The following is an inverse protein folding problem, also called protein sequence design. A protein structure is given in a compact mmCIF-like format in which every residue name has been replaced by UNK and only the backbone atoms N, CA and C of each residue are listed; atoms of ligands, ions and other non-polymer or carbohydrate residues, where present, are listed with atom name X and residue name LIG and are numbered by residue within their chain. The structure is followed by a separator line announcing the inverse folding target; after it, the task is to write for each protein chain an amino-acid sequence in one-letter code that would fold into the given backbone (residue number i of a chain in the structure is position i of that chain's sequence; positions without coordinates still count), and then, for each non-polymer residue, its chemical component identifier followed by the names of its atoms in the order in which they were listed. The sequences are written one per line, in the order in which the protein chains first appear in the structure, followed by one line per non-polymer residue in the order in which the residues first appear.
data_IF_184721283730
#
_entry.id   IF_184721283730
#
_cell.length_a   1.000
_cell.length_b   1.000
_cell.length_c   1.000
_cell.angle_alpha   90.00
_cell.angle_beta   90.00
_cell.angle_gamma   90.00
#
_symmetry.space_group_name_H-M   'P 1'
#
loop_
_entity.id
_entity.type
_entity.pdbx_description
1 polymer ?
#
# COMPACT_ATOMS: atom_id res chain seq x y z
N UNK A 1 8.52 -2.07 33.16
CA UNK A 1 6.83 -2.24 33.56
C UNK A 1 6.34 -0.81 33.21
N UNK A 2 5.83 -0.70 31.95
CA UNK A 2 4.65 0.25 31.59
C UNK A 2 5.71 1.30 30.52
N UNK A 3 5.85 0.33 29.48
CA UNK A 3 5.98 0.93 27.93
C UNK A 3 5.48 0.33 27.24
N UNK A 4 3.74 0.13 27.73
CA UNK A 4 2.81 -0.25 26.96
C UNK A 4 1.59 0.76 26.97
N UNK A 5 0.73 0.85 25.25
CA UNK A 5 0.21 1.84 24.78
C UNK A 5 0.23 3.38 24.51
N UNK A 6 1.98 3.55 23.61
CA UNK A 6 1.69 4.49 22.50
C UNK A 6 1.21 4.13 21.31
N UNK A 7 0.06 3.73 21.26
CA UNK A 7 -0.49 4.68 20.14
C UNK A 7 -1.09 3.47 18.78
N UNK A 8 -1.61 2.61 18.89
CA UNK A 8 -2.26 2.76 17.27
C UNK A 8 -3.51 4.15 17.40
N UNK A 9 -2.60 4.93 16.63
CA UNK A 9 -3.13 5.90 16.18
C UNK A 9 -4.28 5.43 15.64
N UNK A 10 -5.54 5.60 15.68
CA UNK A 10 -7.32 5.20 15.71
C UNK A 10 -7.04 5.49 14.07
N UNK A 11 -6.79 4.47 13.02
CA UNK A 11 -6.90 4.27 11.95
C UNK A 11 -7.75 5.15 11.57
N UNK A 12 -9.16 4.79 11.91
CA UNK A 12 -10.37 5.97 11.37
C UNK A 12 -9.90 7.43 11.79
N UNK A 13 -9.62 7.32 12.40
CA UNK A 13 -9.44 8.94 13.12
C UNK A 13 -8.59 9.97 11.74
N UNK A 14 -7.99 9.01 11.22
CA UNK A 14 -7.17 9.83 9.95
C UNK A 14 -8.11 9.70 8.54
N UNK A 15 -9.20 8.39 8.43
CA UNK A 15 -9.42 9.00 7.20
C UNK A 15 -10.85 9.10 7.57
N UNK A 16 -11.57 9.72 8.49
CA UNK A 16 -13.10 10.48 9.13
C UNK A 16 -12.42 11.86 8.84
N UNK A 17 -11.18 12.32 9.09
CA UNK A 17 -11.03 13.72 9.03
C UNK A 17 -11.38 14.37 7.42
N UNK A 18 -11.30 13.27 6.40
CA UNK A 18 -11.38 13.62 5.20
C UNK A 18 -13.19 12.99 4.65
N UNK A 19 -14.26 13.11 6.06
CA UNK A 19 -15.41 12.66 5.42
C UNK A 19 -16.46 13.94 6.36
N UNK A 20 -17.74 14.56 5.30
CA UNK A 20 -18.17 15.38 5.87
C UNK A 20 -18.52 15.43 7.92
N UNK A 21 -18.80 16.40 8.57
CA UNK A 21 -19.13 16.00 9.91
C UNK A 21 -20.77 15.54 10.16
N UNK A 22 -21.40 16.12 8.84
CA UNK A 22 -22.70 15.24 9.38
C UNK A 22 -22.63 13.43 8.58
N UNK A 23 -21.92 12.81 7.69
CA UNK A 23 -21.57 11.44 7.54
C UNK A 23 -20.83 10.94 8.71
N UNK A 24 -19.86 11.68 9.69
CA UNK A 24 -18.59 11.01 9.86
C UNK A 24 -19.35 10.77 11.27
N UNK A 25 -20.37 11.48 11.53
CA UNK A 25 -21.46 11.17 13.25
C UNK A 25 -22.23 9.72 13.10
N UNK A 26 -22.50 9.27 11.76
CA UNK A 26 -23.34 8.10 11.70
C UNK A 26 -22.27 7.14 11.51
N UNK A 27 -20.92 7.44 11.02
CA UNK A 27 -19.91 6.12 10.64
C UNK A 27 -19.46 5.79 12.56
N UNK A 28 -18.66 6.87 13.05
CA UNK A 28 -17.90 6.45 14.51
C UNK A 28 -18.50 5.47 15.02
N UNK A 29 -20.11 4.91 15.30
CA UNK A 29 -20.54 4.33 16.12
C UNK A 29 -20.16 2.88 15.13
N UNK A 30 -20.16 3.03 13.93
CA UNK A 30 -20.27 1.67 13.30
C UNK A 30 -18.89 0.96 12.69
N UNK A 31 -17.99 1.66 12.35
CA UNK A 31 -16.83 1.33 11.85
C UNK A 31 -15.98 0.66 12.83
N UNK A 32 -14.97 -0.28 12.62
CA UNK A 32 -14.24 -0.83 13.07
C UNK A 32 -12.92 -1.25 12.86
N UNK A 33 -11.65 -2.02 13.11
CA UNK A 33 -10.38 -2.25 12.68
C UNK A 33 -10.76 -3.36 11.44
N UNK A 34 -12.07 -3.51 11.80
CA UNK A 34 -11.98 -4.03 10.00
C UNK A 34 -12.98 -3.93 8.94
N UNK A 35 -13.26 -2.57 9.08
CA UNK A 35 -13.82 -2.06 8.22
C UNK A 35 -12.54 -1.74 7.13
N UNK A 36 -12.85 -2.09 5.80
CA UNK A 36 -12.03 -2.10 4.67
C UNK A 36 -12.27 -1.07 3.70
N UNK A 37 -13.63 -0.45 3.64
CA UNK A 37 -13.92 0.61 2.70
C UNK A 37 -15.58 0.88 3.70
N UNK A 38 -15.34 2.45 2.87
CA UNK A 38 -16.50 3.45 3.55
C UNK A 38 -16.84 3.62 2.18
N UNK A 39 -18.15 3.73 1.85
CA UNK A 39 -18.52 4.10 0.27
C UNK A 39 -19.74 5.42 0.61
N UNK A 40 -19.70 6.39 -0.01
CA UNK A 40 -20.39 7.21 -0.35
C UNK A 40 -20.65 7.74 -1.67
N UNK A 41 -22.12 7.33 -1.88
CA UNK A 41 -22.66 8.51 -3.65
C UNK A 41 -23.71 8.70 -4.02
N UNK A 42 -23.83 9.68 -4.34
CA UNK A 42 -24.66 10.63 -4.36
C UNK A 42 -26.22 9.99 -4.46
N UNK A 43 -27.07 10.39 -3.92
CA UNK A 43 -28.46 9.92 -3.90
C UNK A 43 -28.53 8.44 -3.33
N UNK A 44 -27.97 8.02 -2.76
CA UNK A 44 -27.05 6.41 -2.09
C UNK A 44 -27.29 5.99 -0.82
N UNK A 45 -27.50 4.78 -0.24
CA UNK A 45 -27.59 4.83 1.33
C UNK A 45 -25.74 4.75 1.31
N UNK A 46 -25.67 5.45 2.49
CA UNK A 46 -24.40 5.47 2.94
C UNK A 46 -23.85 4.06 3.33
N UNK A 47 -22.57 3.48 2.98
CA UNK A 47 -22.30 1.73 3.11
C UNK A 47 -20.97 1.67 3.48
N UNK A 48 -20.57 0.86 4.33
CA UNK A 48 -19.32 0.24 4.17
C UNK A 48 -19.07 -1.20 4.02
N UNK A 49 -17.88 -1.77 4.02
CA UNK A 49 -17.08 -3.01 3.45
C UNK A 49 -16.38 -3.54 4.37
N UNK A 50 -16.82 -4.65 5.29
CA UNK A 50 -15.78 -5.12 6.64
C UNK A 50 -16.60 -7.05 6.18
N UNK A 51 -15.63 -7.50 7.06
CA UNK A 51 -15.66 -8.91 6.64
C UNK A 51 -16.53 -9.41 6.04
N UNK A 52 -15.59 -8.92 4.64
CA UNK A 52 -15.96 -9.65 3.35
C UNK A 52 -17.30 -9.58 2.70
N UNK A 53 -18.08 -8.83 3.57
CA UNK A 53 -19.46 -8.38 3.75
C UNK A 53 -19.75 -6.74 3.54
N UNK A 54 -20.87 -6.54 2.68
CA UNK A 54 -21.68 -5.21 2.26
C UNK A 54 -22.77 -4.73 3.91
N UNK A 55 -22.46 -3.65 4.29
CA UNK A 55 -23.31 -3.20 5.40
C UNK A 55 -23.68 -1.64 5.12
N UNK A 56 -25.06 -1.70 5.44
CA UNK A 56 -25.41 -0.21 5.36
C UNK A 56 -25.86 0.67 6.49
N UNK A 57 -25.61 1.73 6.83
CA UNK A 57 -25.35 3.14 8.34
C UNK A 57 -27.31 3.12 8.13
N UNK A 58 -27.49 2.79 9.17
CA UNK A 58 -28.92 3.45 9.46
C UNK A 58 -29.00 4.70 10.21
N UNK A 59 -30.20 5.54 10.24
CA UNK A 59 -30.19 6.97 10.88
C UNK A 59 -29.96 6.41 12.41
N UNK A 60 -30.26 5.39 13.00
CA UNK A 60 -30.12 4.90 14.11
C UNK A 60 -28.64 4.84 14.84
N UNK A 61 -27.65 4.78 13.94
CA UNK A 61 -26.48 4.48 13.58
C UNK A 61 -26.34 3.18 14.41
N UNK A 62 -26.66 2.06 13.32
CA UNK A 62 -26.00 0.79 13.26
C UNK A 62 -25.96 -0.23 12.06
N UNK A 63 -25.57 -1.18 12.12
CA UNK A 63 -25.14 -1.66 10.36
C UNK A 63 -26.23 -2.45 10.28
N UNK A 64 -26.80 -2.17 9.19
CA UNK A 64 -28.01 -3.35 8.21
C UNK A 64 -27.25 -4.04 6.94
N UNK A 65 -27.70 -4.78 6.86
CA UNK A 65 -27.67 -6.02 5.77
C UNK A 65 -28.57 -5.76 4.49
N UNK A 66 -29.92 -4.26 5.08
CA UNK A 66 -30.56 -4.29 3.87
C UNK A 66 -30.39 -2.42 4.21
N UNK A 67 -30.54 -1.57 2.97
CA UNK A 67 -30.73 -0.46 2.68
C UNK A 67 -31.62 0.24 3.63
N UNK A 68 -32.64 -0.16 3.98
CA UNK A 68 -33.90 0.85 4.55
C UNK A 68 -33.70 1.17 5.62
N UNK A 69 -33.89 2.39 5.94
CA UNK A 69 -34.00 3.16 7.07
C UNK A 69 -32.22 3.78 7.23
N UNK A 70 -32.35 3.83 6.04
CA UNK A 70 -29.66 3.91 6.00
C UNK A 70 -30.29 5.49 5.86
N UNK A 71 -28.95 5.78 5.75
CA UNK A 71 -28.28 7.33 6.04
C UNK A 71 -28.31 7.51 4.23
N UNK A 72 -29.12 8.69 3.52
CA UNK A 72 -28.95 8.95 2.69
C UNK A 72 -27.80 9.69 2.24
N UNK A 73 -26.72 9.58 1.39
CA UNK A 73 -25.59 10.49 1.07
C UNK A 73 -26.46 11.71 -0.16
N UNK A 74 -26.13 13.04 0.26
CA UNK A 74 -26.84 14.09 -0.66
C UNK A 74 -25.68 14.39 -1.65
N UNK A 75 -25.55 15.28 -2.57
CA UNK A 75 -24.78 16.14 -3.24
C UNK A 75 -23.54 16.91 -2.63
N UNK A 76 -24.16 17.39 -1.30
CA UNK A 76 -23.66 18.12 -0.79
C UNK A 76 -22.55 17.76 0.39
N UNK A 77 -23.05 16.31 0.43
CA UNK A 77 -21.88 15.49 1.31
C UNK A 77 -21.05 15.70 0.25
N UNK A 78 -20.93 14.44 -1.27
CA UNK A 78 -19.67 14.85 -1.75
C UNK A 78 -19.00 15.67 -2.32
N UNK A 79 -19.90 17.01 -2.50
CA UNK A 79 -18.86 18.49 -2.75
C UNK A 79 -18.06 19.06 -1.43
N UNK A 80 -18.64 18.67 -0.34
CA UNK A 80 -18.15 18.98 1.26
C UNK A 80 -16.77 17.86 0.96
N UNK A 81 -16.85 16.74 0.97
CA UNK A 81 -15.86 15.83 0.86
C UNK A 81 -15.12 15.63 -0.12
N UNK A 82 -14.95 15.61 -1.02
CA UNK A 82 -14.03 15.93 -2.15
C UNK A 82 -13.46 17.45 -1.68
N UNK A 83 -13.93 19.09 -0.92
CA UNK A 83 -13.39 20.35 -0.78
C UNK A 83 -11.96 19.69 0.63
N UNK A 84 -12.63 18.11 1.39
CA UNK A 84 -11.91 17.82 2.33
C UNK A 84 -10.35 17.14 1.69
N UNK A 85 -10.92 16.59 0.56
CA UNK A 85 -9.63 15.47 -0.17
C UNK A 85 -8.81 15.90 -0.49
N UNK A 86 -9.20 17.48 -1.21
CA UNK A 86 -8.22 18.06 -2.54
C UNK A 86 -7.27 19.28 -1.74
N UNK A 87 -7.53 19.45 -0.08
CA UNK A 87 -8.12 20.38 0.67
C UNK A 87 -7.80 21.75 0.14
N UNK A 88 -8.66 22.37 -0.24
CA UNK A 88 -9.18 23.05 -1.46
C UNK A 88 -7.92 23.58 -3.05
N UNK A 89 -7.26 22.49 -2.39
CA UNK A 89 -6.56 22.60 -4.48
C UNK A 89 -6.67 21.47 -4.78
N UNK A 90 -7.20 21.07 -5.85
CA UNK A 90 -7.28 20.34 -6.97
C UNK A 90 -6.27 20.06 -7.68
N UNK A 91 -5.37 21.15 -8.17
CA UNK A 91 -4.29 21.32 -8.79
C UNK A 91 -3.00 20.20 -7.89
N UNK A 92 -3.09 20.09 -6.87
CA UNK A 92 -2.01 19.34 -5.92
C UNK A 92 -2.22 17.82 -5.88
N UNK A 93 -3.49 17.77 -6.28
CA UNK A 93 -3.64 16.10 -6.73
C UNK A 93 -3.73 15.76 -8.10
N UNK A 94 -3.32 16.40 -9.39
CA UNK A 94 -3.93 16.05 -10.68
C UNK A 94 -3.45 14.90 -11.44
N UNK A 95 -2.52 14.59 -10.72
CA UNK A 95 -1.84 13.38 -11.30
C UNK A 95 -2.69 12.47 -10.99
N UNK A 96 -3.20 11.81 -9.56
CA UNK A 96 -3.78 11.13 -8.91
C UNK A 96 -5.39 11.11 -9.21
N UNK A 97 -5.91 12.26 -9.61
CA UNK A 97 -7.18 12.51 -9.83
C UNK A 97 -6.93 11.80 -11.74
N UNK A 98 -6.45 12.03 -12.20
CA UNK A 98 -5.89 11.34 -13.24
C UNK A 98 -6.12 9.69 -13.82
N UNK A 99 -5.49 9.01 -12.25
CA UNK A 99 -5.26 7.49 -12.40
C UNK A 99 -6.95 7.58 -11.41
N UNK A 100 -7.56 8.28 -11.22
CA UNK A 100 -8.84 7.79 -10.74
C UNK A 100 -9.02 7.97 -8.86
N UNK A 101 -7.76 7.93 -8.39
CA UNK A 101 -8.07 8.02 -6.81
C UNK A 101 -7.21 9.06 -6.30
N UNK A 102 -7.36 9.52 -4.76
CA UNK A 102 -6.05 10.37 -4.15
C UNK A 102 -5.75 9.33 -3.12
N UNK A 103 -4.58 9.72 -2.94
CA UNK A 103 -3.63 8.80 -1.45
C UNK A 103 -3.85 9.85 -0.02
N UNK A 104 -4.87 9.30 0.65
CA UNK A 104 -4.63 10.19 2.16
C UNK A 104 -3.25 9.30 2.79
N UNK A 105 -2.81 10.10 4.08
CA UNK A 105 -2.22 9.67 4.91
C UNK A 105 -2.15 8.37 5.81
N UNK A 106 -1.21 7.59 6.02
CA UNK A 106 -1.61 6.24 6.68
C UNK A 106 -1.76 5.14 5.50
N UNK A 107 -1.09 5.53 4.27
CA UNK A 107 -1.59 4.94 2.67
C UNK A 107 -2.96 4.69 2.35
N UNK A 108 -4.15 5.08 3.42
CA UNK A 108 -5.38 4.67 2.40
C UNK A 108 -5.69 5.58 1.22
N UNK A 109 -6.27 5.23 0.42
CA UNK A 109 -7.03 5.47 -1.39
C UNK A 109 -8.51 5.90 -1.36
N UNK A 110 -8.47 6.78 -1.62
CA UNK A 110 -10.03 7.65 -2.12
C UNK A 110 -10.16 7.42 -3.33
N UNK A 111 -10.71 6.65 -3.77
CA UNK A 111 -11.49 6.12 -5.50
C UNK A 111 -12.51 7.20 -5.51
N UNK A 112 -12.41 7.97 -6.73
CA UNK A 112 -13.49 8.76 -7.52
C UNK A 112 -13.93 8.46 -8.66
N UNK A 113 -15.45 8.39 -8.47
CA UNK A 113 -16.01 8.43 -9.92
C UNK A 113 -16.98 9.78 -9.85
N UNK A 114 -17.42 9.95 -11.81
CA UNK A 114 -17.77 11.44 -11.80
C UNK A 114 -17.60 10.78 -13.40
N UNK A 115 -17.42 12.03 -14.01
CA UNK A 115 -17.59 12.33 -15.18
C UNK A 115 -15.78 12.86 -15.89
N UNK A 116 -15.33 11.75 -16.52
CA UNK A 116 -14.15 11.93 -17.11
C UNK A 116 -14.13 12.90 -18.16
N UNK A 117 -13.13 13.89 -18.04
CA UNK A 117 -12.76 14.12 -19.24
C UNK A 117 -11.49 13.67 -19.96
N UNK A 118 -11.92 13.49 -20.96
CA UNK A 118 -10.22 13.12 -21.98
C UNK A 118 -9.82 14.19 -22.91
N UNK A 119 -8.56 13.90 -23.26
CA UNK A 119 -7.81 14.76 -23.37
C UNK A 119 -6.84 13.41 -24.66
N UNK A 120 -7.27 13.57 -25.81
CA UNK A 120 -6.90 12.92 -26.67
C UNK A 120 -7.22 11.44 -26.16
N UNK A 121 -6.59 10.63 -25.81
CA UNK A 121 -6.11 8.82 -25.27
C UNK A 121 -6.66 8.59 -24.08
N UNK A 122 -6.46 9.59 -23.47
CA UNK A 122 -6.16 9.73 -21.94
C UNK A 122 -6.64 10.84 -20.98
N UNK A 123 -7.32 10.23 -20.06
CA UNK A 123 -8.55 10.77 -18.93
C UNK A 123 -7.41 11.68 -18.51
N UNK A 124 -7.77 13.44 -18.32
CA UNK A 124 -7.75 14.65 -18.34
C UNK A 124 -7.92 14.99 -16.55
N UNK A 125 -9.10 14.50 -16.59
CA UNK A 125 -9.75 14.81 -15.07
C UNK A 125 -11.25 14.24 -15.19
N UNK A 126 -10.91 14.29 -13.56
CA UNK A 126 -12.29 13.82 -12.79
C UNK A 126 -13.26 15.05 -12.73
N UNK A 127 -14.57 15.81 -13.58
CA UNK A 127 -15.94 16.78 -12.98
C UNK A 127 -17.06 15.55 -12.37
N UNK A 128 -18.11 16.58 -11.41
CA UNK A 128 -19.04 15.72 -10.92
C UNK A 128 -19.14 15.07 -10.74
N UNK A 129 -17.93 14.85 -9.19
CA UNK A 129 -17.91 13.62 -9.18
C UNK A 129 -18.98 13.24 -8.06
N UNK A 130 -19.49 12.14 -8.85
CA UNK A 130 -20.73 11.65 -8.02
C UNK A 130 -20.75 10.56 -6.74
N UNK A 131 -19.44 9.71 -6.66
CA UNK A 131 -19.17 8.72 -5.46
C UNK A 131 -17.54 9.01 -5.56
N UNK A 132 -17.37 8.26 -3.78
CA UNK A 132 -16.23 8.34 -2.98
C UNK A 132 -15.81 7.10 -2.46
N UNK A 133 -15.04 5.95 -2.41
CA UNK A 133 -14.56 5.11 -2.23
C UNK A 133 -13.29 4.98 -1.00
N UNK A 134 -13.72 5.30 -0.49
CA UNK A 134 -12.25 5.11 1.09
C UNK A 134 -11.97 3.96 1.11
N UNK A 135 -10.64 3.36 0.36
CA UNK A 135 -10.23 2.02 0.87
C UNK A 135 -9.51 2.42 2.15
N UNK A 136 -9.56 1.46 3.11
CA UNK A 136 -8.66 1.68 4.31
C UNK A 136 -7.77 0.54 4.31
N UNK A 137 -6.49 1.27 4.23
CA UNK A 137 -5.53 -0.05 4.37
C UNK A 137 -5.07 -0.04 6.01
N UNK A 138 -4.88 -1.39 5.94
CA UNK A 138 -4.55 -2.07 6.87
C UNK A 138 -2.92 -2.27 7.32
N UNK A 139 -2.54 -1.91 8.56
CA UNK A 139 -0.93 -2.05 8.73
C UNK A 139 -0.56 -3.78 9.58
N UNK A 140 -0.08 -4.56 8.66
CA UNK A 140 0.25 -5.69 9.36
C UNK A 140 1.85 -6.30 9.68
N UNK A 141 1.95 -6.13 10.79
CA UNK A 141 3.40 -6.10 11.86
C UNK A 141 3.57 -7.49 11.59
N UNK A 142 5.06 -7.87 11.82
CA UNK A 142 4.84 -9.13 11.85
C UNK A 142 5.01 -10.72 10.91
N UNK A 143 4.65 -10.61 10.11
CA UNK A 143 4.53 -10.90 8.88
C UNK A 143 5.41 -11.66 7.99
N UNK A 144 6.87 -11.34 8.71
CA UNK A 144 8.42 -11.37 7.90
C UNK A 144 8.46 -12.48 9.09
N UNK A 145 7.91 -13.16 10.29
CA UNK A 145 8.47 -13.63 10.92
C UNK A 145 8.68 -15.20 10.74
N UNK A 146 8.24 -15.46 9.76
CA UNK A 146 8.26 -16.85 9.20
C UNK A 146 9.16 -17.05 8.08
N UNK A 147 9.71 -16.05 7.48
CA UNK A 147 10.66 -16.05 6.56
C UNK A 147 12.02 -15.35 6.84
N UNK A 148 11.78 -14.74 7.82
CA UNK A 148 13.01 -13.60 8.38
C UNK A 148 14.40 -14.18 8.83
N UNK A 149 14.79 -15.73 9.34
CA UNK A 149 15.81 -16.18 9.58
C UNK A 149 16.42 -16.87 8.10
N UNK A 150 15.68 -16.90 7.05
CA UNK A 150 15.86 -17.41 5.49
C UNK A 150 16.75 -15.92 5.08
N UNK A 151 16.22 -15.26 4.91
CA UNK A 151 16.49 -13.80 4.96
C UNK A 151 17.43 -13.15 5.33
N UNK A 152 17.59 -12.87 6.66
CA UNK A 152 18.58 -12.35 8.03
C UNK A 152 19.45 -13.17 8.34
N UNK A 153 20.80 -13.29 8.17
CA UNK A 153 21.64 -14.24 8.52
C UNK A 153 22.78 -14.09 8.89
N UNK A 154 22.92 -14.10 10.42
CA UNK A 154 24.65 -13.57 11.26
C UNK A 154 25.18 -11.77 10.85
N UNK A 155 23.97 -11.29 10.55
CA UNK A 155 24.05 -9.78 10.29
C UNK A 155 24.06 -9.24 8.97
N UNK A 156 23.93 -10.34 7.98
CA UNK A 156 23.90 -10.08 6.90
C UNK A 156 22.28 -10.39 6.16
N UNK A 157 22.06 -9.44 5.32
CA UNK A 157 20.56 -9.57 4.78
C UNK A 157 21.30 -10.48 3.04
N UNK A 158 20.39 -11.90 2.45
CA UNK A 158 20.38 -12.33 1.92
C UNK A 158 19.73 -11.44 0.55
N UNK A 159 20.57 -11.41 -1.24
CA UNK A 159 19.41 -11.53 -2.05
C UNK A 159 18.46 -12.12 -2.27
N UNK A 160 17.18 -11.43 -1.85
CA UNK A 160 15.68 -12.15 -1.76
C UNK A 160 14.74 -11.54 -3.08
N UNK A 161 14.39 -12.97 -3.28
CA UNK A 161 13.26 -12.67 -4.43
C UNK A 161 11.84 -13.72 -3.72
N UNK A 162 10.74 -12.58 -3.67
CA UNK A 162 9.52 -12.94 -3.66
C UNK A 162 8.39 -13.47 -4.69
N UNK A 163 8.12 -14.21 -4.94
CA UNK A 163 6.93 -15.34 -6.21
C UNK A 163 6.05 -15.31 -5.89
N UNK A 164 5.05 -14.85 -6.18
CA UNK A 164 3.34 -14.89 -6.20
C UNK A 164 2.80 -14.75 -7.26
N UNK A 165 1.14 -15.30 -7.18
CA UNK A 165 0.45 -14.18 -7.81
C UNK A 165 -0.19 -12.95 -7.52
N UNK A 166 -0.81 -12.14 -7.79
CA UNK A 166 -1.66 -10.83 -7.85
C UNK A 166 -2.70 -11.11 -6.09
N UNK A 167 -1.92 -10.55 -4.94
CA UNK A 167 -3.13 -10.55 -4.03
C UNK A 167 -2.69 -11.12 -2.84
N UNK A 168 -1.27 -11.85 -3.38
CA UNK A 168 -1.18 -12.86 -1.99
C UNK A 168 -0.09 -11.93 -0.57
N UNK A 169 -0.19 -11.23 -0.51
CA UNK A 169 0.74 -10.20 0.31
C UNK A 169 2.30 -9.58 0.29
N UNK A 170 2.78 -9.72 -1.31
CA UNK A 170 3.83 -9.62 -1.39
C UNK A 170 4.54 -7.74 -0.73
N UNK A 171 3.20 -6.77 -1.21
CA UNK A 171 3.51 -5.60 -0.59
C UNK A 171 4.21 -5.78 0.68
N UNK A 172 2.99 -6.50 1.42
CA UNK A 172 2.91 -6.55 3.08
C UNK A 172 4.19 -6.95 3.15
N UNK A 173 4.67 -8.03 2.89
CA UNK A 173 5.76 -8.41 3.55
C UNK A 173 7.34 -7.81 2.78
N UNK A 174 7.10 -6.77 2.05
CA UNK A 174 8.13 -6.43 1.83
C UNK A 174 7.86 -5.12 2.35
N UNK A 175 6.80 -4.50 3.14
CA UNK A 175 6.84 -3.42 4.10
C UNK A 175 7.97 -3.65 5.08
N UNK A 176 6.74 -5.14 6.28
CA UNK A 176 7.20 -5.67 6.95
C UNK A 176 9.05 -6.09 7.32
N UNK A 177 9.52 -6.63 6.11
CA UNK A 177 10.97 -6.89 5.90
C UNK A 177 11.91 -5.34 6.15
N UNK A 178 11.38 -4.44 5.99
CA UNK A 178 11.99 -3.37 5.47
C UNK A 178 11.72 -2.64 7.12
N UNK A 179 10.79 -2.39 7.67
CA UNK A 179 10.66 -2.42 9.61
C UNK A 179 12.18 -3.29 9.93
N UNK A 180 12.09 -4.36 9.48
CA UNK A 180 12.73 -5.63 10.69
C UNK A 180 14.19 -5.21 10.57
N UNK A 181 14.57 -5.25 9.19
CA UNK A 181 15.80 -5.27 8.91
C UNK A 181 16.48 -3.74 9.28
N UNK A 182 15.38 -2.39 9.27
CA UNK A 182 15.94 -1.34 9.76
C UNK A 182 16.04 -1.27 11.11
N UNK A 183 15.00 -2.09 11.70
CA UNK A 183 15.48 -2.15 13.34
C UNK A 183 16.40 -2.34 13.61
N UNK A 184 17.39 -4.02 13.04
CA UNK A 184 18.42 -4.37 13.07
C UNK A 184 19.78 -3.29 13.02
N UNK A 185 19.82 -2.32 12.69
CA UNK A 185 20.74 -0.77 12.35
C UNK A 185 20.94 -1.00 11.25
N UNK A 186 20.04 -1.81 10.04
CA UNK A 186 20.86 -1.88 8.31
C UNK A 186 20.19 -0.77 7.91
N UNK A 187 20.63 0.04 7.26
CA UNK A 187 20.06 1.00 6.43
C UNK A 187 19.56 0.58 5.07
N UNK A 188 18.13 0.68 5.07
CA UNK A 188 17.49 0.51 4.18
C UNK A 188 16.69 1.38 3.03
N UNK A 189 16.58 0.85 1.21
CA UNK A 189 16.44 2.38 1.17
C UNK A 189 15.09 1.81 0.07
N UNK A 190 13.88 1.93 -0.17
CA UNK A 190 13.02 1.96 -0.41
C UNK A 190 12.80 2.34 -1.69
N UNK A 191 12.51 1.61 -3.07
CA UNK A 191 12.29 2.09 -4.46
C UNK A 191 10.90 1.35 -4.52
N UNK A 192 10.26 2.45 -4.57
CA UNK A 192 8.52 2.59 -4.24
C UNK A 192 8.15 2.52 -5.67
N UNK A 193 8.45 2.12 -6.92
CA UNK A 193 8.08 2.50 -8.38
C UNK A 193 6.40 3.14 -8.03
N UNK A 194 5.32 2.18 -7.58
CA UNK A 194 3.68 2.48 -7.45
C UNK A 194 3.62 3.13 -6.52
N UNK A 195 4.63 3.58 -5.40
CA UNK A 195 3.92 3.63 -3.98
C UNK A 195 2.80 3.19 -3.21
N UNK A 196 3.11 1.75 -3.57
CA UNK A 196 2.43 0.48 -2.50
C UNK A 196 3.32 0.10 -1.44
N UNK A 197 4.51 -0.16 -1.53
CA UNK A 197 5.28 -0.41 -0.65
C UNK A 197 5.27 0.45 0.85
N UNK A 198 5.64 2.13 0.77
CA UNK A 198 6.09 3.22 1.66
C UNK A 198 4.17 3.92 1.51
N UNK A 199 3.81 3.95 0.94
CA UNK A 199 2.50 4.59 0.49
C UNK A 199 3.19 6.17 0.47
N UNK A 200 3.71 6.68 -0.07
CA UNK A 200 4.27 8.57 0.54
C UNK A 200 3.02 9.05 0.47
N UNK A 201 2.69 10.21 1.49
CA UNK A 201 2.23 11.30 1.59
C UNK A 201 3.01 12.31 1.55
N UNK A 202 2.70 13.87 1.02
CA UNK A 202 3.52 14.83 1.45
C UNK A 202 5.33 14.37 2.15
N UNK A 203 5.92 13.50 1.76
CA UNK A 203 6.96 13.47 2.04
C UNK A 203 7.10 12.08 3.32
N UNK A 204 6.26 12.24 3.51
CA UNK A 204 5.86 10.90 5.19
C UNK A 204 5.28 10.04 4.44
N UNK A 205 5.98 8.32 5.30
CA UNK A 205 5.61 7.32 4.64
C UNK A 205 4.26 7.08 5.57
N UNK A 206 3.22 6.21 4.57
CA UNK A 206 1.93 6.00 5.28
C UNK A 206 1.88 4.74 6.07
N UNK A 207 3.26 3.94 6.16
CA UNK A 207 3.41 2.95 7.46
C UNK A 207 4.85 3.19 8.04
N UNK A 208 4.77 2.53 8.95
CA UNK A 208 5.93 1.80 9.94
C UNK A 208 7.38 1.05 9.02
N UNK A 209 7.76 1.66 8.11
CA UNK A 209 9.15 1.34 7.37
C UNK A 209 10.27 0.81 8.23
N UNK A 210 10.58 1.23 9.32
CA UNK A 210 11.54 1.15 10.22
C UNK A 210 12.24 2.83 10.19
N UNK A 211 13.12 2.69 11.26
CA UNK A 211 13.75 3.83 11.83
C UNK A 211 14.90 4.79 10.88
N UNK A 212 15.90 3.52 9.87
CA UNK A 212 16.77 3.57 8.61
C UNK A 212 16.48 3.43 7.91
N UNK A 213 15.44 3.63 7.06
CA UNK A 213 14.56 3.62 6.24
C UNK A 213 14.42 4.79 5.13
N UNK A 214 14.70 4.99 4.33
CA UNK A 214 14.56 5.92 2.93
C UNK A 214 13.93 5.50 1.82
N UNK A 215 12.98 6.63 1.56
CA UNK A 215 12.01 6.05 0.35
C UNK A 215 12.53 6.78 -0.92
N UNK A 216 12.05 6.29 -2.20
CA UNK A 216 12.05 6.71 -3.12
C UNK A 216 10.97 6.47 -4.13
N UNK A 217 10.15 7.23 -4.39
CA UNK A 217 9.09 6.90 -4.71
C UNK A 217 8.67 7.32 -6.56
N UNK A 218 7.64 6.95 -7.08
CA UNK A 218 7.44 7.18 -8.36
C UNK A 218 8.73 7.31 -9.55
N UNK A 219 9.60 6.69 -9.42
CA UNK A 219 11.02 6.11 -10.01
C UNK A 219 11.51 4.90 -10.21
N UNK A 220 11.50 4.85 -11.80
CA UNK A 220 11.77 3.38 -12.28
C UNK A 220 12.78 2.91 -12.14
N UNK A 221 13.20 1.56 -11.61
CA UNK A 221 13.92 0.87 -11.18
C UNK A 221 15.77 1.04 -11.71
N UNK A 222 15.75 1.19 -13.36
CA UNK A 222 17.11 1.55 -13.45
C UNK A 222 17.59 2.71 -13.12
N UNK A 223 16.63 3.66 -13.36
CA UNK A 223 16.93 5.16 -12.92
C UNK A 223 17.20 5.12 -11.10
N UNK A 224 16.31 4.70 -10.21
CA UNK A 224 16.09 5.29 -9.04
C UNK A 224 17.33 3.65 -8.35
N UNK A 225 17.72 2.36 -8.84
CA UNK A 225 18.60 1.84 -7.98
C UNK A 225 19.94 2.72 -8.05
N UNK A 226 20.06 3.33 -8.85
CA UNK A 226 21.56 3.90 -8.90
C UNK A 226 21.68 5.10 -8.34
N UNK A 227 20.93 6.07 -8.49
CA UNK A 227 20.75 7.03 -7.51
C UNK A 227 20.42 7.03 -5.68
N UNK A 228 20.09 6.02 -5.34
CA UNK A 228 19.95 5.36 -3.97
C UNK A 228 21.36 5.00 -3.92
N UNK A 229 22.04 4.06 -4.77
CA UNK A 229 23.53 3.68 -4.65
C UNK A 229 24.30 4.79 -4.30
N UNK A 230 24.29 5.75 -5.15
CA UNK A 230 25.31 6.85 -4.91
C UNK A 230 24.56 8.41 -3.92
N UNK A 231 23.85 7.95 -3.49
CA UNK A 231 23.14 9.06 -2.41
C UNK A 231 22.76 9.01 -0.66
N UNK A 232 22.24 7.33 -1.18
CA UNK A 232 21.93 6.69 0.62
C UNK A 232 22.79 5.83 0.54
N UNK A 233 23.65 5.53 0.09
CA UNK A 233 24.65 4.27 0.47
C UNK A 233 23.77 3.20 1.15
N UNK A 234 22.35 2.27 0.90
CA UNK A 234 21.93 1.89 1.81
C UNK A 234 22.81 0.36 1.99
N UNK A 235 22.69 -0.73 2.83
CA UNK A 235 22.74 -2.04 3.20
C UNK A 235 22.27 -2.79 2.14
N UNK A 236 20.83 -2.30 2.33
CA UNK A 236 19.64 -3.13 1.71
C UNK A 236 18.91 -2.61 0.93
N UNK A 237 18.50 -2.50 -0.74
CA UNK A 237 17.44 -2.05 -1.20
C UNK A 237 16.58 -2.77 -1.29
N UNK A 238 15.18 -2.79 -0.97
CA UNK A 238 13.53 -2.93 -1.34
C UNK A 238 12.81 -2.55 -2.33
N UNK A 239 12.19 -3.14 -3.56
CA UNK A 239 12.01 -3.01 -4.27
C UNK A 239 10.74 -3.65 -4.66
N UNK A 240 9.64 -3.18 -5.44
CA UNK A 240 8.41 -3.99 -5.83
C UNK A 240 8.89 -4.75 -7.02
N UNK A 241 7.79 -5.19 -7.74
CA UNK A 241 7.79 -6.20 -8.72
C UNK A 241 9.13 -5.73 -10.22
N UNK A 242 9.56 -6.69 -10.37
CA UNK A 242 10.58 -6.66 -11.64
C UNK A 242 10.24 -7.06 -13.05
N UNK A 243 10.23 -6.56 -14.11
CA UNK A 243 9.32 -6.41 -14.85
C UNK A 243 9.88 -6.93 -16.23
N UNK A 244 11.34 -5.91 -16.48
CA UNK A 244 12.50 -5.88 -17.30
C UNK A 244 13.99 -6.25 -17.27
N UNK A 245 14.61 -6.27 -18.15
CA UNK A 245 16.02 -6.80 -18.40
C UNK A 245 16.63 -5.81 -18.00
N UNK A 246 16.46 -4.64 -17.98
CA UNK A 246 16.69 -3.40 -17.42
C UNK A 246 16.69 -3.34 -16.01
N UNK A 247 15.81 -4.19 -15.12
CA UNK A 247 15.73 -4.18 -13.87
C UNK A 247 16.94 -4.95 -13.16
N UNK A 248 17.14 -5.89 -14.50
CA UNK A 248 18.18 -6.54 -13.77
C UNK A 248 19.43 -6.14 -13.58
N UNK A 249 19.44 -5.86 -14.79
CA UNK A 249 20.93 -4.94 -15.05
C UNK A 249 21.39 -3.98 -13.70
N UNK A 250 20.15 -3.59 -13.58
CA UNK A 250 20.41 -2.07 -12.12
C UNK A 250 20.49 -3.22 -10.45
N UNK A 251 19.90 -4.13 -10.50
CA UNK A 251 20.20 -4.76 -9.14
C UNK A 251 21.44 -5.96 -9.45
N UNK A 252 22.12 -6.29 -10.79
CA UNK A 252 23.29 -6.44 -10.46
C UNK A 252 24.24 -5.46 -10.46
N UNK A 253 24.29 -4.02 -10.49
CA UNK A 253 25.34 -2.73 -10.26
C UNK A 253 24.97 -3.22 -8.32
N UNK A 254 23.94 -3.30 -8.21
CA UNK A 254 23.94 -2.91 -6.21
C UNK A 254 24.66 -4.71 -5.80
N UNK A 255 24.43 -5.36 -6.43
CA UNK A 255 25.21 -6.83 -5.81
C UNK A 255 26.41 -6.54 -5.55
N UNK A 256 27.22 -5.97 -6.89
CA UNK A 256 28.80 -5.27 -7.46
C UNK A 256 29.13 -4.49 -6.49
N UNK A 257 28.49 -3.84 -5.64
CA UNK A 257 28.95 -2.73 -4.56
C UNK A 257 28.94 -3.40 -3.48
N UNK A 258 27.79 -4.81 -2.86
CA UNK A 258 27.70 -5.03 -1.86
C UNK A 258 26.26 -5.17 -1.69
N UNK A 259 25.69 -4.52 -2.01
CA UNK A 259 24.48 -4.09 -1.48
C UNK A 259 23.72 -4.95 -1.54
N UNK A 260 22.58 -5.39 -0.75
CA UNK A 260 21.88 -6.86 -1.03
C UNK A 260 20.18 -6.08 -1.74
N UNK A 261 19.60 -6.92 -2.13
CA UNK A 261 18.46 -6.93 -2.79
C UNK A 261 17.55 -7.46 -2.68
N UNK A 262 16.24 -7.25 -2.11
CA UNK A 262 14.70 -7.73 -1.87
C UNK A 262 13.90 -7.72 -2.61
N UNK A 263 13.34 -8.17 -3.50
CA UNK A 263 12.48 -7.98 -4.82
C UNK A 263 11.65 -8.74 -5.06
N UNK A 264 10.11 -8.54 -5.39
CA UNK A 264 9.23 -8.97 -6.19
C UNK A 264 8.86 -9.82 -7.72
N UNK A 265 8.54 -11.02 -8.16
CA UNK A 265 8.04 -11.04 -9.20
C UNK A 265 6.58 -11.94 -9.53
N UNK A 266 5.85 -11.96 -10.35
CA UNK A 266 4.74 -12.34 -10.67
C UNK A 266 5.17 -13.75 -10.73
N UNK A 267 4.37 -15.22 -10.80
CA UNK A 267 4.85 -16.30 -10.99
C UNK A 267 3.94 -17.12 -9.64
N UNK A 268 3.44 -18.60 -10.15
CA UNK A 268 2.95 -19.04 -9.46
C UNK A 268 3.48 -19.95 -8.49
N UNK A 269 5.23 -20.38 -9.16
CA UNK A 269 6.11 -21.44 -8.96
C UNK A 269 7.35 -20.75 -9.15
N UNK A 270 8.71 -21.32 -8.70
CA UNK A 270 9.78 -20.76 -9.47
C UNK A 270 9.91 -20.84 -10.76
N UNK A 271 9.50 -21.98 -11.20
CA UNK A 271 9.13 -22.04 -12.82
C UNK A 271 8.92 -21.51 -13.74
N UNK A 272 7.85 -20.57 -13.15
CA UNK A 272 7.15 -19.62 -14.11
C UNK A 272 7.99 -18.19 -14.46
N UNK A 273 9.42 -18.16 -13.83
CA UNK A 273 10.32 -17.26 -13.74
C UNK A 273 11.49 -17.34 -14.23
N UNK A 274 11.67 -16.25 -15.00
CA UNK A 274 12.97 -16.34 -15.68
C UNK A 274 13.70 -16.62 -15.19
N UNK A 275 15.42 -17.08 -15.73
CA UNK A 275 16.24 -18.18 -15.15
C UNK A 275 17.07 -16.82 -15.02
N UNK A 276 16.80 -15.96 -15.60
CA UNK A 276 18.64 -14.39 -15.15
C UNK A 276 18.71 -13.90 -14.57
N UNK A 277 16.43 -13.71 -13.79
CA UNK A 277 15.96 -13.16 -12.59
C UNK A 277 16.57 -13.87 -11.87
N UNK A 278 16.18 -15.18 -12.06
CA UNK A 278 16.83 -16.19 -10.52
C UNK A 278 17.98 -16.34 -10.15
N UNK A 279 19.05 -16.00 -11.00
CA UNK A 279 20.52 -16.38 -11.09
C UNK A 279 20.77 -15.11 -9.58
N UNK A 280 19.73 -14.11 -10.40
CA UNK A 280 20.39 -12.63 -9.33
C UNK A 280 20.26 -12.80 -7.79
N UNK A 281 19.31 -13.88 -7.53
CA UNK A 281 18.61 -14.29 -5.63
C UNK A 281 19.02 -15.72 -5.26
N UNK A 282 20.06 -15.28 -3.95
CA UNK A 282 20.20 -16.64 -3.17
C UNK A 282 19.28 -16.84 -2.67
N UNK A 283 18.22 -16.26 -2.47
CA UNK A 283 17.08 -16.80 -1.51
C UNK A 283 15.21 -16.74 -2.03
N UNK A 284 14.84 -17.71 -2.72
CA UNK A 284 13.51 -17.31 -3.50
C UNK A 284 12.73 -18.12 -2.36
N UNK A 285 11.33 -16.88 -2.31
CA UNK A 285 10.54 -17.58 -1.32
C UNK A 285 9.25 -17.29 -2.59
N UNK A 286 8.29 -18.69 -2.59
CA UNK A 286 6.89 -18.18 -2.92
C UNK A 286 5.38 -18.57 -1.73
N UNK A 287 5.00 -17.12 -2.00
CA UNK A 287 3.96 -16.98 -1.21
C UNK A 287 2.54 -17.28 -2.40
N UNK A 288 1.62 -17.58 -1.40
CA UNK A 288 0.24 -17.66 -2.23
C UNK A 288 -0.96 -17.67 -1.18
N UNK A 289 -2.15 -17.84 -1.43
CA UNK A 289 -3.58 -17.92 -0.80
C UNK A 289 -3.94 -18.77 -0.03
N UNK A 290 -3.07 -20.27 -0.03
CA UNK A 290 -3.80 -21.41 -0.37
C UNK A 290 -4.66 -21.74 1.18
N UNK A 291 -3.78 -21.25 2.09
CA UNK A 291 -4.05 -21.05 3.56
C UNK A 291 -4.57 -19.78 4.43
N UNK A 292 -4.65 -18.78 3.45
CA UNK A 292 -4.69 -17.57 3.79
C UNK A 292 -3.54 -16.44 3.16
N UNK A 293 -3.70 -14.96 2.93
CA UNK A 293 -3.07 -14.22 2.05
C UNK A 293 -1.59 -14.49 2.91
N UNK A 294 -0.60 -14.60 2.36
CA UNK A 294 0.47 -14.27 3.33
C UNK A 294 1.54 -16.01 3.19
N UNK A 295 0.67 -16.86 2.80
CA UNK A 295 0.87 -18.42 3.19
C UNK A 295 2.36 -19.13 2.31
N UNK A 296 3.05 -19.01 3.20
CA UNK A 296 4.70 -19.66 2.38
C UNK A 296 4.51 -21.01 2.16
N UNK A 297 4.78 -21.06 0.65
CA UNK A 297 4.30 -22.60 0.49
C UNK A 297 6.25 -22.80 0.04
N UNK A 298 7.13 -22.27 -0.13
CA UNK A 298 8.39 -22.56 -0.69
C UNK A 298 9.60 -21.71 -0.24
N UNK A 299 10.82 -22.05 0.77
CA UNK A 299 11.92 -21.45 0.62
C UNK A 299 12.95 -22.49 0.10
N UNK A 300 13.62 -21.37 -0.90
CA UNK A 300 15.06 -22.57 -1.51
C UNK A 300 15.95 -20.93 -1.60
N UNK A 301 17.17 -21.56 -0.27
CA UNK A 301 18.58 -21.43 -0.41
C UNK A 301 19.29 -21.60 -1.46
N UNK A 302 19.95 -21.02 -2.19
CA UNK A 302 20.92 -21.18 -3.24
C UNK A 302 22.60 -20.89 -2.75
#
# INVERSE_FOLDING_TARGET
MIITTLEQKDIHTEVLSYIPMRLRSYLIPCISNKTEEIRIRTNRPLSIYQNSEVYFITLSCRLSKKPYDSVIVTKDDIEAATGLLCNRSIYAHENEIKDGYITLPGGHRVGLCGNAVMNTDKVSFINNISGLNYRISHEIKGCCDGVIRDIYHNGSVRNTLLISPPGCGKTTLLRDLARFISNTGKRVSILDERGEIASMHEGVPGFEIGPLTDVLSNCPKPYGIPMLLRSMAPDVIITDELFYDKDIKAIYEAKRRGVSVIATVHGNDISDVDENILMSFSCLIVLSSRLGVGTIEKVMIR
#
